data_IF_010389372245
#
_entry.id   IF_010389372245
#
_cell.length_a   1.000
_cell.length_b   1.000
_cell.length_c   1.000
_cell.angle_alpha   90.00
_cell.angle_beta   90.00
_cell.angle_gamma   90.00
#
_symmetry.space_group_name_H-M   'P 1'
#
loop_
_entity.id
_entity.type
_entity.pdbx_description
1 polymer ?
#
# COMPACT_ATOMS: atom_id res chain seq x y z
N UNK A 1 3.81 -21.81 3.79
CA UNK A 1 3.18 -20.90 2.64
C UNK A 1 1.50 -21.03 2.58
N UNK A 2 0.78 -19.97 2.92
CA UNK A 2 -0.30 -20.33 2.59
C UNK A 2 -0.60 -19.54 1.16
N UNK A 3 -1.20 -20.90 0.12
CA UNK A 3 -1.36 -20.63 -1.42
C UNK A 3 -2.63 -19.45 -1.11
N UNK A 4 -2.21 -18.19 -1.44
CA UNK A 4 -3.32 -17.46 -1.70
C UNK A 4 -4.32 -17.90 -2.99
N UNK A 5 -5.62 -17.60 -2.46
CA UNK A 5 -6.92 -17.94 -3.34
C UNK A 5 -6.51 -17.03 -4.47
N UNK A 6 -7.03 -17.91 -5.83
CA UNK A 6 -6.52 -17.89 -7.17
C UNK A 6 -6.95 -16.72 -7.65
N UNK A 7 -8.09 -15.57 -7.13
CA UNK A 7 -8.23 -14.27 -7.09
C UNK A 7 -7.19 -13.26 -7.16
N UNK A 8 -6.51 -13.61 -5.16
CA UNK A 8 -5.54 -13.10 -4.46
C UNK A 8 -4.17 -13.04 -4.92
N UNK A 9 -3.91 -14.13 -6.10
CA UNK A 9 -2.72 -14.44 -6.89
C UNK A 9 -3.22 -13.57 -7.91
N UNK A 10 -3.60 -13.48 -8.69
CA UNK A 10 -4.18 -12.91 -9.82
C UNK A 10 -4.40 -10.90 -9.53
N UNK A 11 -4.43 -10.87 -8.26
CA UNK A 11 -4.22 -9.33 -8.14
C UNK A 11 -2.98 -9.27 -7.95
N UNK A 12 -1.84 -10.00 -6.94
CA UNK A 12 -0.24 -9.69 -6.87
C UNK A 12 0.09 -9.78 -8.13
N UNK A 13 -0.17 -10.55 -9.19
CA UNK A 13 0.67 -10.68 -10.52
C UNK A 13 0.26 -9.64 -11.47
N UNK A 14 -1.20 -9.36 -11.66
CA UNK A 14 -1.52 -7.90 -11.77
C UNK A 14 -0.50 -6.29 -11.45
N UNK A 15 -0.66 -6.41 -10.31
CA UNK A 15 0.12 -5.46 -9.48
C UNK A 15 1.43 -5.25 -10.01
N UNK A 16 2.69 -6.89 -10.21
CA UNK A 16 3.68 -6.97 -10.25
C UNK A 16 3.68 -6.40 -11.85
N UNK A 17 2.93 -6.90 -12.78
CA UNK A 17 2.95 -6.73 -14.07
C UNK A 17 3.61 -4.65 -14.22
N UNK A 18 2.84 -4.13 -13.90
CA UNK A 18 2.75 -3.04 -13.45
C UNK A 18 4.09 -2.00 -13.00
N UNK A 19 4.94 -3.03 -12.63
CA UNK A 19 6.63 -2.29 -12.21
C UNK A 19 7.26 -1.70 -12.74
N UNK A 20 7.76 -0.42 -12.91
CA UNK A 20 8.71 0.09 -14.14
C UNK A 20 7.50 1.34 -14.88
N UNK A 21 6.26 1.16 -15.07
CA UNK A 21 5.58 2.23 -15.77
C UNK A 21 4.90 2.83 -14.61
N UNK A 22 4.51 4.16 -15.89
CA UNK A 22 4.00 4.99 -15.43
C UNK A 22 2.33 5.69 -15.53
N UNK A 23 2.09 4.21 -16.37
CA UNK A 23 0.41 4.85 -16.47
C UNK A 23 -0.25 3.24 -16.31
N UNK A 24 -1.31 3.37 -15.64
CA UNK A 24 -2.76 2.29 -15.34
C UNK A 24 -3.63 2.52 -16.06
N UNK A 25 -3.73 1.47 -16.65
CA UNK A 25 -4.47 1.23 -17.91
C UNK A 25 -5.09 -0.62 -17.73
N UNK A 26 -6.81 -0.62 -17.58
CA UNK A 26 -7.17 -1.59 -16.87
C UNK A 26 -8.45 -1.71 -17.82
N UNK A 27 -8.34 -3.13 -19.04
CA UNK A 27 -9.49 -2.76 -19.82
C UNK A 27 -9.86 -1.58 -20.36
N UNK A 28 -8.81 -0.68 -20.93
CA UNK A 28 -9.72 0.65 -21.98
C UNK A 28 -9.69 1.87 -20.90
N UNK A 29 -9.50 1.20 -19.71
CA UNK A 29 -9.81 2.60 -18.64
C UNK A 29 -8.27 3.19 -18.35
N UNK A 30 -8.35 4.76 -18.17
CA UNK A 30 -7.15 4.56 -17.37
C UNK A 30 -7.59 5.07 -15.95
N UNK A 31 -6.47 5.03 -15.12
CA UNK A 31 -6.48 5.81 -13.53
C UNK A 31 -5.34 6.45 -13.37
N UNK A 32 -5.52 7.30 -11.74
CA UNK A 32 -4.83 8.03 -11.41
C UNK A 32 -3.41 7.36 -11.61
N UNK A 33 -2.05 8.62 -11.78
CA UNK A 33 -0.92 8.06 -11.37
C UNK A 33 -0.96 8.44 -9.77
N UNK A 34 -1.41 7.84 -9.30
CA UNK A 34 -0.76 7.88 -7.93
C UNK A 34 -1.45 6.33 -7.29
N UNK A 35 -0.97 6.22 -5.85
CA UNK A 35 -0.92 4.76 -4.65
C UNK A 35 -2.67 4.43 -5.03
N UNK A 36 -4.12 5.39 -5.20
CA UNK A 36 -4.93 5.36 -4.99
C UNK A 36 -5.27 4.59 -6.29
N UNK A 37 -5.19 5.47 -7.20
CA UNK A 37 -5.28 4.89 -8.82
C UNK A 37 -4.78 3.60 -9.28
N UNK A 38 -3.50 3.37 -8.80
CA UNK A 38 -3.10 2.25 -8.88
C UNK A 38 -3.48 1.26 -8.18
N UNK A 39 -3.87 0.90 -7.22
CA UNK A 39 -4.48 -0.30 -6.45
C UNK A 39 -6.39 -0.24 -7.00
N UNK A 40 -6.98 0.20 -7.55
CA UNK A 40 -8.07 0.55 -8.15
C UNK A 40 -7.88 -0.03 -9.73
N UNK A 41 -6.81 0.55 -10.06
CA UNK A 41 -6.58 -0.46 -11.72
C UNK A 41 -6.50 -1.91 -11.38
N UNK A 42 -5.67 -2.63 -10.47
CA UNK A 42 -4.92 -3.51 -9.83
C UNK A 42 -6.64 -4.19 -9.91
N UNK A 43 -7.14 -4.18 -8.91
CA UNK A 43 -8.51 -4.55 -8.56
C UNK A 43 -9.57 -4.59 -9.51
N UNK A 44 -9.17 -3.99 -10.51
CA UNK A 44 -10.37 -3.56 -11.09
C UNK A 44 -10.26 -5.08 -12.67
N UNK A 45 -8.61 -5.03 -12.68
CA UNK A 45 -8.39 -6.17 -13.67
C UNK A 45 -9.71 -7.35 -13.17
N UNK A 46 -9.74 -7.63 -11.99
CA UNK A 46 -10.59 -8.55 -11.07
C UNK A 46 -12.27 -8.10 -11.07
N UNK A 47 -12.88 -7.19 -11.80
CA UNK A 47 -13.82 -6.43 -11.70
C UNK A 47 -14.79 -6.65 -10.29
N UNK A 48 -13.44 -5.51 -9.62
CA UNK A 48 -13.58 -4.91 -8.31
C UNK A 48 -13.56 -3.72 -8.19
N UNK A 49 -14.75 -2.57 -8.20
CA UNK A 49 -14.53 -1.22 -7.73
C UNK A 49 -14.41 -0.62 -6.54
N UNK A 50 -13.37 -0.68 -6.14
CA UNK A 50 -12.84 -0.04 -4.84
C UNK A 50 -13.77 1.20 -4.31
N UNK A 51 -14.34 1.89 -5.09
CA UNK A 51 -14.82 2.78 -4.87
C UNK A 51 -15.97 2.83 -4.94
N UNK A 52 -16.55 1.79 -5.48
CA UNK A 52 -18.21 1.39 -5.52
C UNK A 52 -19.00 1.30 -4.70
N UNK A 53 -20.06 1.57 -4.56
CA UNK A 53 -21.02 1.78 -3.19
C UNK A 53 -20.87 3.35 -2.50
N UNK A 54 -19.66 3.95 -2.40
CA UNK A 54 -19.00 4.91 -1.63
C UNK A 54 -19.62 6.23 -2.52
N UNK A 55 -20.07 7.52 -1.74
CA UNK A 55 -20.65 8.60 -2.11
C UNK A 55 -19.25 9.64 -2.86
N UNK A 56 -19.68 10.80 -2.76
CA UNK A 56 -18.48 11.45 -2.99
C UNK A 56 -17.51 11.93 -1.90
N UNK A 57 -16.33 12.26 -2.37
CA UNK A 57 -15.34 12.35 -1.43
C UNK A 57 -15.35 14.14 -1.06
N UNK A 58 -16.28 14.61 0.17
CA UNK A 58 -15.57 15.43 0.70
C UNK A 58 -14.29 15.96 1.40
N UNK A 59 -13.28 16.60 1.28
CA UNK A 59 -11.82 16.61 1.59
C UNK A 59 -11.46 15.21 1.96
N UNK A 60 -11.60 14.42 1.78
CA UNK A 60 -10.71 13.31 1.95
C UNK A 60 -9.70 13.12 0.83
N UNK A 61 -8.72 11.80 1.53
CA UNK A 61 -8.28 11.30 0.37
C UNK A 61 -8.48 9.55 -0.56
N UNK A 62 -8.28 9.29 -1.38
CA UNK A 62 -8.06 8.31 -2.16
C UNK A 62 -7.92 6.77 -1.58
N UNK A 63 -7.11 6.76 -0.36
CA UNK A 63 -6.61 6.07 -0.01
C UNK A 63 -7.83 5.31 1.57
N UNK A 64 -8.12 6.45 2.13
CA UNK A 64 -9.17 6.73 3.01
C UNK A 64 -10.16 5.97 2.37
N UNK A 65 -10.78 6.62 1.51
CA UNK A 65 -12.06 5.57 0.90
C UNK A 65 -11.77 4.21 0.40
N UNK A 66 -10.58 3.79 0.00
CA UNK A 66 -10.27 1.77 -0.03
C UNK A 66 -10.41 1.41 1.19
N UNK A 67 -9.62 2.28 2.24
CA UNK A 67 -9.79 1.87 3.39
C UNK A 67 -11.37 1.36 3.36
N UNK A 68 -12.09 2.18 3.86
CA UNK A 68 -13.51 2.17 4.06
C UNK A 68 -14.49 1.12 3.03
N UNK A 69 -14.01 0.79 1.95
CA UNK A 69 -14.35 0.13 1.61
C UNK A 69 -14.11 -1.10 1.66
N UNK A 70 -12.59 -1.81 2.20
CA UNK A 70 -12.40 -2.95 2.41
C UNK A 70 -13.01 -2.81 4.15
N UNK A 71 -13.43 -2.02 4.90
CA UNK A 71 -13.88 -2.05 6.06
C UNK A 71 -15.62 -2.59 6.26
N UNK A 72 -16.09 -2.55 4.69
CA UNK A 72 -17.77 -2.82 4.40
C UNK A 72 -16.94 -4.09 3.85
N UNK A 73 -16.55 -4.28 2.96
CA UNK A 73 -16.46 -5.88 2.30
C UNK A 73 -15.55 -6.30 2.41
N UNK A 74 -14.85 -6.70 3.10
CA UNK A 74 -13.84 -7.54 3.78
C UNK A 74 -13.35 -7.14 5.15
N UNK A 75 -11.96 -6.85 5.66
CA UNK A 75 -11.50 -7.15 6.89
C UNK A 75 -10.31 -6.36 6.96
N UNK A 76 -10.14 -5.73 8.30
CA UNK A 76 -8.65 -4.64 8.49
C UNK A 76 -8.20 -6.13 9.16
N UNK A 77 -6.85 -6.07 9.24
CA UNK A 77 -5.91 -7.00 10.22
C UNK A 77 -4.46 -6.18 10.45
N UNK A 78 -4.01 -6.60 11.37
CA UNK A 78 -2.31 -6.14 11.68
C UNK A 78 -1.36 -7.36 11.70
N UNK A 79 -1.85 -8.23 10.88
CA UNK A 79 -1.04 -9.80 10.66
C UNK A 79 -1.14 -10.66 12.01
N UNK A 80 -0.30 -11.63 12.04
CA UNK A 80 0.99 -11.36 11.05
C UNK A 80 0.71 -12.34 9.47
N UNK A 81 -0.09 -12.72 9.79
CA UNK A 81 -0.70 -13.69 8.41
C UNK A 81 -1.22 -12.19 7.08
N UNK A 82 -0.64 -12.15 6.10
CA UNK A 82 -0.64 -11.32 5.02
C UNK A 82 -0.80 -12.20 3.67
N UNK A 83 -1.45 -12.31 2.87
CA UNK A 83 -1.81 -12.72 1.57
C UNK A 83 -1.29 -11.85 0.17
N UNK A 84 -0.53 -12.73 -0.90
CA UNK A 84 -0.72 -12.07 -2.01
C UNK A 84 -1.60 -11.43 -2.64
N UNK A 85 -1.63 -9.97 -3.16
CA UNK A 85 -3.06 -9.59 -3.52
C UNK A 85 -4.20 -8.85 -2.24
N UNK A 86 -3.42 -8.94 -1.21
CA UNK A 86 -4.09 -7.94 0.14
C UNK A 86 -3.43 -6.71 -0.03
N UNK A 87 -4.14 -5.86 0.77
CA UNK A 87 -3.68 -4.14 0.27
C UNK A 87 -3.08 -3.88 1.88
N UNK A 88 -1.58 -3.40 1.69
CA UNK A 88 -1.01 -2.62 2.64
C UNK A 88 -1.14 -1.20 3.09
N UNK A 89 -1.43 -0.53 3.95
CA UNK A 89 -2.04 0.75 4.08
C UNK A 89 -0.73 1.51 5.18
N UNK A 90 -0.40 3.10 4.89
CA UNK A 90 0.40 3.50 5.80
C UNK A 90 -0.03 4.84 6.15
N UNK A 91 0.17 5.31 7.06
CA UNK A 91 -0.08 6.46 7.63
C UNK A 91 1.15 7.70 7.58
N UNK A 92 0.97 9.38 7.41
CA UNK A 92 2.08 10.03 7.91
C UNK A 92 3.19 9.55 6.32
N UNK A 93 3.23 9.42 5.28
CA UNK A 93 3.65 9.26 4.35
C UNK A 93 4.24 10.46 3.66
N UNK A 94 3.36 11.43 4.23
CA UNK A 94 3.94 13.07 3.34
C UNK A 94 2.84 13.73 4.31
N UNK A 95 2.75 14.86 4.40
CA UNK A 95 1.66 16.00 4.85
C UNK A 95 0.32 16.28 4.06
N UNK A 96 -0.19 16.00 4.34
CA UNK A 96 -2.00 15.70 3.62
C UNK A 96 -2.40 17.36 3.90
N UNK A 97 -2.63 17.69 5.26
CA UNK A 97 -3.16 18.68 5.73
C UNK A 97 -2.63 20.02 6.03
N UNK A 98 -1.34 19.38 5.78
CA UNK A 98 0.00 20.93 5.79
C UNK A 98 0.51 21.25 6.44
N UNK A 99 -0.17 20.93 8.13
CA UNK A 99 0.59 21.60 9.08
C UNK A 99 1.66 21.06 9.54
N UNK A 100 2.77 20.47 8.62
CA UNK A 100 4.02 19.91 9.11
C UNK A 100 4.12 18.70 10.29
N UNK A 101 2.95 18.50 10.46
CA UNK A 101 3.43 17.48 11.83
C UNK A 101 2.80 16.01 11.14
N UNK A 102 3.69 15.10 11.89
CA UNK A 102 3.29 13.48 11.41
C UNK A 102 2.06 12.90 11.99
N UNK A 103 0.95 13.48 11.62
CA UNK A 103 -0.60 13.31 12.29
C UNK A 103 -1.66 13.12 10.80
N UNK A 104 -0.94 12.68 9.69
CA UNK A 104 -2.09 12.25 8.68
C UNK A 104 -2.55 10.71 8.38
N UNK A 105 -3.66 10.12 8.95
CA UNK A 105 -4.12 8.68 8.53
C UNK A 105 -3.98 8.75 7.46
N UNK A 106 -3.62 7.53 6.83
CA UNK A 106 -4.00 6.32 5.52
C UNK A 106 -3.47 7.55 4.28
N UNK A 107 -2.28 7.83 4.11
CA UNK A 107 -1.74 9.00 2.85
C UNK A 107 -0.81 7.82 2.12
N UNK A 108 -1.41 6.60 2.26
CA UNK A 108 -0.48 5.42 0.86
C UNK A 108 -0.91 4.07 0.87
N UNK A 109 -1.47 3.73 0.16
CA UNK A 109 -1.73 2.40 0.28
C UNK A 109 -0.70 1.19 -1.00
N UNK A 110 -0.65 -0.10 -0.69
CA UNK A 110 0.29 -0.79 -2.09
C UNK A 110 -0.42 -1.63 -2.00
N UNK A 111 -0.51 -2.95 -2.85
CA UNK A 111 -0.94 -4.18 -3.12
C UNK A 111 0.38 -4.93 -2.71
N UNK A 112 0.30 -6.10 -1.80
CA UNK A 112 0.75 -7.35 -1.20
C UNK A 112 1.46 -8.35 -2.41
N UNK A 113 2.54 -8.12 -3.14
CA UNK A 113 3.23 -9.79 -3.82
C UNK A 113 3.24 -10.86 -3.29
N UNK A 114 4.29 -10.59 -1.77
CA UNK A 114 4.54 -11.89 -1.34
C UNK A 114 4.91 -11.36 -0.12
N UNK A 115 4.92 -13.05 0.65
CA UNK A 115 5.91 -12.49 2.46
C UNK A 115 7.21 -13.29 2.31
N UNK A 116 8.38 -13.15 2.40
CA UNK A 116 9.68 -13.72 2.64
C UNK A 116 9.40 -14.23 3.89
N UNK A 117 10.56 -15.58 3.86
CA UNK A 117 10.53 -16.48 5.04
C UNK A 117 10.93 -15.24 6.63
N UNK A 118 11.41 -14.72 6.00
CA UNK A 118 12.13 -13.65 7.64
C UNK A 118 10.76 -12.96 7.93
N UNK A 119 9.67 -12.88 7.30
CA UNK A 119 8.66 -11.91 7.09
C UNK A 119 8.50 -10.67 6.95
N UNK A 120 9.29 -10.66 5.85
CA UNK A 120 9.49 -9.30 4.83
C UNK A 120 8.31 -9.49 4.34
N UNK A 121 7.49 -8.41 4.07
CA UNK A 121 6.43 -8.25 3.52
C UNK A 121 7.22 -7.18 2.20
N UNK A 122 6.69 -8.02 0.97
CA UNK A 122 6.96 -7.43 -0.58
C UNK A 122 5.89 -6.70 -1.29
N UNK A 123 5.68 -5.30 -0.88
CA UNK A 123 4.62 -4.97 -1.62
C UNK A 123 4.85 -3.86 -3.16
N UNK A 124 3.58 -4.11 -3.89
CA UNK A 124 3.74 -2.64 -5.13
C UNK A 124 3.29 -1.67 -4.76
N UNK A 125 3.43 -0.52 -5.24
CA UNK A 125 2.84 0.85 -4.87
C UNK A 125 2.92 1.33 -6.09
N UNK A 126 2.34 3.00 -6.12
CA UNK A 126 2.66 3.95 -6.92
C UNK A 126 3.08 5.12 -6.06
N UNK A 127 4.28 5.70 -6.44
CA UNK A 127 4.69 7.14 -6.08
C UNK A 127 4.99 8.04 -7.13
N UNK A 128 5.52 9.27 -6.83
CA UNK A 128 5.84 10.18 -8.06
C UNK A 128 7.46 9.82 -8.77
N UNK A 129 7.50 8.66 -8.59
CA UNK A 129 8.56 8.07 -9.62
C UNK A 129 8.56 7.45 -10.24
N UNK A 130 6.86 6.44 -9.88
CA UNK A 130 6.54 5.39 -10.45
C UNK A 130 6.35 4.10 -9.81
N UNK A 131 5.40 3.27 -10.53
CA UNK A 131 5.37 2.10 -9.71
C UNK A 131 6.40 1.09 -9.47
N UNK A 132 6.62 0.94 -8.26
CA UNK A 132 7.85 0.12 -7.68
C UNK A 132 7.57 -1.01 -6.57
N UNK A 133 8.52 -1.41 -6.37
CA UNK A 133 8.18 -2.65 -5.27
C UNK A 133 8.95 -2.22 -3.77
N UNK A 134 8.67 -2.35 -2.86
CA UNK A 134 9.21 -1.90 -1.67
C UNK A 134 8.61 -3.15 -0.54
N UNK A 135 9.80 -2.94 0.54
CA UNK A 135 9.54 -3.78 1.55
C UNK A 135 9.43 -3.54 2.97
N UNK A 136 8.83 -4.42 3.79
CA UNK A 136 8.09 -4.00 5.18
C UNK A 136 8.65 -4.88 6.08
N UNK A 137 8.97 -4.80 7.22
CA UNK A 137 9.51 -6.42 8.21
C UNK A 137 8.65 -5.37 9.35
N UNK A 138 7.98 -6.43 9.82
CA UNK A 138 7.53 -5.14 11.41
C UNK A 138 7.87 -5.39 12.51
N UNK A 139 8.84 -6.81 12.49
CA UNK A 139 9.75 -7.24 13.48
C UNK A 139 10.75 -6.66 13.82
N UNK A 140 11.27 -5.85 12.73
CA UNK A 140 12.22 -4.89 12.78
C UNK A 140 11.73 -3.54 12.24
N UNK A 141 11.02 -2.62 12.94
CA UNK A 141 10.15 -1.46 11.84
C UNK A 141 11.27 -0.90 11.50
N UNK A 142 12.23 0.00 12.79
CA UNK A 142 12.99 0.95 12.76
C UNK A 142 14.25 0.49 11.65
N UNK A 143 14.22 -0.70 11.10
CA UNK A 143 15.47 -1.29 10.52
C UNK A 143 15.46 -0.87 9.33
N UNK A 144 16.40 0.00 8.35
CA UNK A 144 15.86 -0.21 7.50
C UNK A 144 17.12 -1.45 6.70
N UNK A 145 17.92 -2.20 6.64
CA UNK A 145 18.50 -3.09 6.44
C UNK A 145 19.47 -3.57 7.45
N UNK A 146 19.27 -5.26 7.22
CA UNK A 146 19.85 -6.20 8.60
C UNK A 146 21.15 -6.12 8.32
N UNK A 147 21.97 -6.65 9.30
CA UNK A 147 23.53 -7.20 9.43
C UNK A 147 23.93 -7.73 8.10
N UNK A 148 23.83 -8.59 7.62
CA UNK A 148 24.00 -9.41 6.42
C UNK A 148 23.11 -8.58 4.51
N UNK A 149 23.28 -7.12 5.32
CA UNK A 149 22.60 -6.02 3.97
C UNK A 149 21.46 -6.18 3.33
N UNK A 150 20.73 -7.43 3.77
CA UNK A 150 19.40 -7.50 3.25
C UNK A 150 18.24 -6.43 3.87
N UNK A 151 17.86 -5.84 2.76
CA UNK A 151 16.28 -4.43 2.82
C UNK A 151 15.69 -5.29 3.54
N UNK A 152 15.25 -4.69 4.97
CA UNK A 152 13.80 -4.75 5.72
C UNK A 152 12.98 -3.80 5.42
N UNK A 153 13.14 -2.88 5.10
CA UNK A 153 12.17 -1.66 5.13
C UNK A 153 12.39 -0.85 4.38
N UNK A 154 11.62 -0.30 3.04
CA UNK A 154 12.58 0.64 2.19
C UNK A 154 11.86 2.22 2.58
N UNK A 155 12.35 3.38 2.26
CA UNK A 155 11.93 4.18 2.68
C UNK A 155 10.78 4.84 1.79
N UNK A 156 9.62 4.91 2.32
CA UNK A 156 8.43 5.86 1.53
C UNK A 156 7.71 6.87 1.98
N UNK A 157 8.30 7.48 2.69
CA UNK A 157 8.83 9.42 3.22
C UNK A 157 9.90 9.85 2.23
N UNK A 158 9.54 10.74 2.15
CA UNK A 158 10.57 11.98 1.78
C UNK A 158 11.28 12.67 3.08
N UNK A 159 12.23 12.64 2.89
CA UNK A 159 12.78 13.06 4.32
C UNK A 159 13.05 14.66 3.53
N UNK A 160 12.70 15.67 4.68
CA UNK A 160 13.06 17.16 4.53
C UNK A 160 13.75 18.19 5.75
N UNK A 161 14.45 18.50 5.57
CA UNK A 161 15.35 19.69 6.32
C UNK A 161 14.14 19.99 7.33
N UNK A 162 13.02 20.65 7.58
CA UNK A 162 11.87 21.15 8.11
C UNK A 162 10.93 20.21 8.87
N UNK A 163 11.50 18.78 8.55
CA UNK A 163 10.39 17.66 9.32
C UNK A 163 10.86 17.34 10.42
N UNK A 164 9.28 17.72 11.34
CA UNK A 164 9.10 17.75 12.66
C UNK A 164 9.72 16.19 13.35
N UNK A 165 10.76 17.00 14.97
CA UNK A 165 11.00 15.71 15.56
C UNK A 165 9.80 14.63 16.02
N UNK A 166 10.49 13.02 15.61
CA UNK A 166 9.26 11.93 15.73
C UNK A 166 8.86 11.39 14.03
N UNK A 167 9.38 12.42 13.13
CA UNK A 167 8.83 11.66 11.71
C UNK A 167 9.53 10.53 11.44
N UNK A 168 8.75 9.52 11.48
CA UNK A 168 9.50 7.91 10.81
C UNK A 168 9.54 8.43 8.89
N UNK A 169 10.39 7.28 8.59
CA UNK A 169 10.84 7.13 6.61
C UNK A 169 10.04 5.71 6.76
N UNK A 170 10.69 4.62 7.49
CA UNK A 170 10.52 3.44 6.70
C UNK A 170 8.95 3.03 6.85
N UNK A 171 8.55 1.95 5.82
CA UNK A 171 7.45 1.52 5.60
C UNK A 171 7.11 0.89 6.96
N UNK A 172 8.07 -0.12 7.59
CA UNK A 172 7.89 -0.45 9.03
C UNK A 172 7.31 0.35 10.05
N UNK A 173 7.57 1.46 10.34
CA UNK A 173 7.10 2.77 11.54
C UNK A 173 6.03 3.20 10.71
N UNK A 174 5.63 3.25 9.25
CA UNK A 174 4.25 4.12 8.77
C UNK A 174 3.49 3.26 8.88
N UNK A 175 3.44 2.12 9.15
CA UNK A 175 2.64 0.93 8.53
C UNK A 175 1.38 1.09 9.74
N UNK A 176 0.31 1.05 8.77
CA UNK A 176 -1.52 1.14 9.47
C UNK A 176 -1.98 0.17 9.55
N UNK A 177 -2.23 -0.40 8.64
CA UNK A 177 -3.11 -2.00 8.55
C UNK A 177 -2.87 -2.47 7.49
N UNK A 178 -3.14 -3.70 7.26
CA UNK A 178 -3.24 -4.61 6.18
C UNK A 178 -5.29 -4.71 6.13
N UNK A 179 -5.60 -5.18 4.06
CA UNK A 179 -6.53 -5.21 4.18
C UNK A 179 -6.92 -6.50 3.11
N UNK A 180 -8.04 -7.31 3.59
CA UNK A 180 -8.84 -8.30 2.82
C UNK A 180 -9.98 -8.04 2.31
N UNK A 181 -10.04 -8.45 1.09
CA UNK A 181 -11.86 -8.12 0.76
C UNK A 181 -12.02 -9.44 0.96
N UNK A 182 -13.88 -9.54 1.36
CA UNK A 182 -14.31 -10.98 1.13
C UNK A 182 -14.39 -11.23 -0.24
N UNK A 183 -14.86 -12.59 -0.55
CA UNK A 183 -14.55 -12.90 -1.54
C UNK A 183 -16.53 -12.85 -1.89
#
# INVERSE_FOLDING_TARGET
MAKGIPRQTALAQTAVRFVGQSRIQVGGRSYAPDCSGFVRGVYASQRVDLYGGLGELDGGNGVGRIFTHVVQHGRIHYGPTVNPGDLVFFHNTWDFNRDGLPNDPLTHVGVVEKVDLDGTVVFVSSVSAGIERYRMNLKHPDMHKAADGRILNDYLRRKYQGDAPGTYYLTGRLFAAFGTLAH
#
